data_IF_070452566041
#
_entry.id   IF_070452566041
#
_cell.length_a   1.000
_cell.length_b   1.000
_cell.length_c   1.000
_cell.angle_alpha   90.00
_cell.angle_beta   90.00
_cell.angle_gamma   90.00
#
_symmetry.space_group_name_H-M   'P 1'
#
loop_
_entity.id
_entity.type
_entity.pdbx_description
1 polymer ?
#
# COMPACT_ATOMS: atom_id res chain seq x y z
N UNK A 1 0.33 -25.89 13.79
CA UNK A 1 0.96 -24.97 12.52
C UNK A 1 -0.42 -23.98 12.19
N UNK A 2 -1.70 -24.58 12.10
CA UNK A 2 -2.90 -23.76 11.89
C UNK A 2 -3.11 -22.52 12.86
N UNK A 3 -3.36 -22.89 14.08
CA UNK A 3 -3.83 -21.45 14.85
C UNK A 3 -2.32 -20.36 14.77
N UNK A 4 -1.20 -20.73 14.53
CA UNK A 4 -0.03 -20.09 14.34
C UNK A 4 -0.09 -18.88 12.84
N UNK A 5 -0.16 -19.57 11.80
CA UNK A 5 -0.76 -19.07 10.39
C UNK A 5 -1.63 -18.30 10.24
N UNK A 6 -3.37 -18.89 11.34
CA UNK A 6 -4.06 -18.20 11.08
C UNK A 6 -3.72 -17.02 11.89
N UNK A 7 -3.45 -16.88 12.90
CA UNK A 7 -3.18 -15.30 13.94
C UNK A 7 -2.03 -14.74 13.53
N UNK A 8 -1.29 -15.33 12.80
CA UNK A 8 0.03 -14.06 11.81
C UNK A 8 -0.85 -13.63 10.68
N UNK A 9 -1.98 -14.10 10.15
CA UNK A 9 -2.59 -13.98 9.23
C UNK A 9 -3.35 -12.57 9.35
N UNK A 10 -4.64 -12.64 10.63
CA UNK A 10 -5.61 -12.27 11.03
C UNK A 10 -4.62 -10.60 11.83
N UNK A 11 -2.93 -10.94 12.25
CA UNK A 11 -2.81 -9.84 12.97
C UNK A 11 -2.14 -8.83 11.39
N UNK A 12 -1.72 -9.54 10.38
CA UNK A 12 -1.66 -8.54 9.26
C UNK A 12 -2.23 -8.08 8.64
N UNK A 13 -3.71 -8.92 8.67
CA UNK A 13 -5.21 -8.06 8.53
C UNK A 13 -5.28 -7.04 9.42
N UNK A 14 -4.94 -7.11 10.51
CA UNK A 14 -5.57 -5.69 11.41
C UNK A 14 -4.39 -4.80 11.32
N UNK A 15 -3.24 -5.34 10.65
CA UNK A 15 -2.45 -4.06 10.85
C UNK A 15 -2.88 -3.15 9.49
N UNK A 16 -2.97 -3.71 8.71
CA UNK A 16 -3.41 -3.05 7.22
C UNK A 16 -4.57 -2.29 7.03
N UNK A 17 -5.47 -2.78 7.78
CA UNK A 17 -6.58 -2.07 8.25
C UNK A 17 -6.60 -1.07 8.57
N UNK A 18 -5.80 -1.31 9.99
CA UNK A 18 -5.31 0.17 10.88
C UNK A 18 -4.68 1.11 10.08
N UNK A 19 -3.63 0.94 9.08
CA UNK A 19 -3.10 1.69 8.33
C UNK A 19 -4.38 2.01 7.50
N UNK A 20 -5.19 1.16 6.68
CA UNK A 20 -6.04 1.91 5.75
C UNK A 20 -7.25 2.33 6.39
N UNK A 21 -7.65 2.44 7.80
CA UNK A 21 -8.68 3.55 8.62
C UNK A 21 -7.88 4.44 9.01
N UNK A 22 -6.53 5.07 9.97
CA UNK A 22 -5.93 5.85 9.55
C UNK A 22 -5.51 6.88 8.42
N UNK A 23 -5.20 6.19 7.32
CA UNK A 23 -5.01 6.38 6.10
C UNK A 23 -6.44 7.52 5.24
N UNK A 24 -7.22 6.70 5.61
CA UNK A 24 -8.71 7.07 5.15
C UNK A 24 -9.05 8.30 6.12
N UNK A 25 -8.97 8.34 7.02
CA UNK A 25 -9.42 9.88 8.26
C UNK A 25 -8.65 11.20 7.82
N UNK A 26 -7.05 10.59 7.75
CA UNK A 26 -6.15 11.59 7.22
C UNK A 26 -6.34 12.36 5.67
N UNK A 27 -6.64 11.75 5.11
CA UNK A 27 -6.89 11.87 3.68
C UNK A 27 -7.99 12.82 3.77
N UNK A 28 -9.47 12.62 4.50
CA UNK A 28 -10.43 12.96 4.73
C UNK A 28 -10.58 14.62 5.31
N UNK A 29 -9.75 14.25 6.21
CA UNK A 29 -8.95 15.73 6.89
C UNK A 29 -8.00 16.76 6.76
N UNK A 30 -7.65 16.47 4.94
CA UNK A 30 -6.63 16.89 4.49
C UNK A 30 -5.06 17.50 5.16
N UNK A 31 -5.12 16.46 6.15
CA UNK A 31 -3.56 16.74 7.16
C UNK A 31 -2.67 15.09 6.67
N UNK A 32 -1.73 15.81 6.66
CA UNK A 32 -0.70 14.91 6.75
C UNK A 32 -0.63 13.94 7.77
N UNK A 33 -0.39 13.06 8.09
CA UNK A 33 0.06 11.81 9.29
C UNK A 33 1.45 11.28 8.96
N UNK A 34 2.12 11.42 9.65
CA UNK A 34 3.47 10.73 10.07
C UNK A 34 3.07 9.17 10.62
N UNK A 35 1.70 9.17 11.36
CA UNK A 35 1.48 7.82 12.32
C UNK A 35 0.88 7.26 10.58
N UNK A 36 0.15 7.44 10.11
CA UNK A 36 0.05 6.99 8.78
C UNK A 36 1.17 6.08 8.22
N UNK A 37 1.85 6.69 7.95
CA UNK A 37 3.36 6.53 6.96
C UNK A 37 4.23 5.54 7.72
N UNK A 38 4.68 5.53 9.38
CA UNK A 38 4.55 4.68 10.09
C UNK A 38 3.59 3.20 10.12
N UNK A 39 2.41 3.39 9.69
CA UNK A 39 1.81 2.42 9.73
C UNK A 39 1.52 1.65 8.76
N UNK A 40 1.88 2.38 7.70
CA UNK A 40 1.90 1.49 5.93
C UNK A 40 3.44 1.17 5.87
N UNK A 41 4.77 0.93 6.47
CA UNK A 41 5.77 0.44 6.40
C UNK A 41 6.08 -0.76 6.90
N UNK A 42 4.91 -0.71 8.70
CA UNK A 42 5.13 -1.84 9.20
C UNK A 42 4.01 -2.92 8.62
N UNK A 43 2.66 -2.35 8.12
CA UNK A 43 2.11 -3.26 7.38
C UNK A 43 2.80 -3.85 5.96
N UNK A 44 3.55 -2.77 4.92
CA UNK A 44 3.86 -3.62 3.71
C UNK A 44 5.55 -4.28 4.25
N UNK A 45 5.58 -4.15 5.83
CA UNK A 45 6.94 -5.39 5.91
C UNK A 45 6.27 -6.39 6.54
N UNK A 46 5.05 -6.32 7.35
CA UNK A 46 4.22 -7.53 7.72
C UNK A 46 3.66 -8.14 6.91
N UNK A 47 3.00 -7.72 5.85
CA UNK A 47 2.70 -8.75 4.44
C UNK A 47 3.72 -9.31 3.69
N UNK A 48 5.02 -8.92 3.72
CA UNK A 48 5.76 -9.45 3.10
C UNK A 48 6.86 -10.23 3.43
N UNK A 49 6.74 -10.36 4.96
CA UNK A 49 7.29 -11.43 6.03
C UNK A 49 5.81 -12.35 6.18
N UNK A 50 5.05 -12.26 6.15
CA UNK A 50 3.73 -13.14 6.28
C UNK A 50 3.96 -14.23 4.90
N UNK A 51 4.10 -13.15 3.73
CA UNK A 51 4.21 -14.27 2.00
C UNK A 51 5.30 -14.98 2.39
N UNK A 52 6.33 -14.62 3.16
CA UNK A 52 7.59 -15.57 2.47
C UNK A 52 7.65 -16.50 3.95
N UNK A 53 6.81 -16.32 4.82
CA UNK A 53 6.17 -17.46 5.74
C UNK A 53 5.35 -18.73 5.12
N UNK A 54 4.55 -17.97 4.25
CA UNK A 54 3.06 -18.97 3.66
C UNK A 54 4.01 -20.04 2.80
N UNK A 55 5.07 -18.63 1.81
CA UNK A 55 5.79 -19.80 1.10
C UNK A 55 6.75 -21.07 1.66
N UNK A 56 7.63 -20.73 2.97
CA UNK A 56 8.04 -21.75 4.02
C UNK A 56 7.22 -22.47 4.56
N UNK A 57 5.73 -22.18 4.33
CA UNK A 57 4.63 -23.36 5.39
C UNK A 57 4.26 -24.18 3.67
N UNK A 58 4.52 -23.77 2.40
CA UNK A 58 4.40 -24.70 0.99
C UNK A 58 5.10 -25.61 1.02
N UNK A 59 6.47 -24.79 1.34
CA UNK A 59 7.75 -25.98 1.34
C UNK A 59 7.46 -27.22 1.99
N UNK A 60 7.05 -27.13 3.38
CA UNK A 60 7.21 -27.92 4.35
C UNK A 60 6.16 -29.16 3.80
N UNK A 61 4.80 -28.87 3.09
CA UNK A 61 4.08 -29.91 2.21
C UNK A 61 2.74 -29.52 2.98
N UNK A 62 2.84 -28.51 3.64
CA UNK A 62 1.29 -28.28 4.10
C UNK A 62 0.53 -27.37 3.03
N UNK A 63 -0.50 -27.43 2.62
CA UNK A 63 -1.29 -27.00 1.55
C UNK A 63 -2.52 -27.12 1.92
N UNK A 64 -3.12 -25.71 1.09
CA UNK A 64 -4.87 -25.42 1.15
C UNK A 64 -5.63 -26.24 0.54
N UNK A 65 -6.73 -26.49 0.81
CA UNK A 65 -7.43 -27.82 -0.50
C UNK A 65 -8.07 -26.67 -1.61
N UNK A 66 -8.19 -25.31 -1.57
CA UNK A 66 -8.14 -24.12 -2.57
C UNK A 66 -7.56 -23.59 -2.86
N UNK A 67 -7.53 -23.81 -4.25
CA UNK A 67 -6.45 -23.10 -5.15
C UNK A 67 -6.59 -21.53 -4.75
N UNK A 68 -7.76 -20.86 -4.53
CA UNK A 68 -8.23 -19.51 -4.38
C UNK A 68 -7.25 -18.86 -3.26
N UNK A 69 -6.80 -19.85 -2.23
CA UNK A 69 -6.02 -19.57 -1.04
C UNK A 69 -4.51 -18.85 -1.35
N UNK A 70 -3.38 -19.76 -2.69
CA UNK A 70 -2.61 -19.49 -3.19
C UNK A 70 -2.48 -17.87 -3.84
N UNK A 71 -3.82 -17.76 -4.44
CA UNK A 71 -3.82 -16.16 -5.39
C UNK A 71 -4.42 -15.05 -4.25
N UNK A 72 -5.03 -15.37 -3.16
CA UNK A 72 -5.31 -14.42 -2.28
C UNK A 72 -3.72 -14.03 -0.81
N UNK A 73 -2.86 -15.22 -1.16
CA UNK A 73 -1.78 -14.77 -0.33
C UNK A 73 -0.77 -14.35 -1.42
N UNK A 74 -0.92 -14.03 -2.13
CA UNK A 74 0.04 -13.88 -3.10
C UNK A 74 -0.35 -12.54 -3.85
N UNK A 75 -0.99 -12.48 -4.20
CA UNK A 75 -2.09 -10.67 -4.83
C UNK A 75 -1.91 -9.78 -3.95
N UNK A 76 -1.83 -9.52 -2.81
CA UNK A 76 -0.73 -8.28 -1.93
C UNK A 76 -0.05 -7.98 -2.13
N UNK A 77 1.33 -8.84 -2.18
CA UNK A 77 2.18 -8.52 -2.83
C UNK A 77 2.22 -7.04 -4.26
N UNK A 78 1.79 -8.22 -4.99
CA UNK A 78 1.14 -7.13 -6.59
C UNK A 78 0.93 -5.94 -6.44
N UNK A 79 -0.10 -6.00 -5.44
CA UNK A 79 -1.16 -4.52 -4.99
C UNK A 79 -0.21 -4.04 -4.14
N UNK A 80 0.79 -4.39 -3.16
CA UNK A 80 1.61 -3.58 -2.91
C UNK A 80 3.03 -2.71 -3.87
N UNK A 81 3.37 -3.59 -4.75
CA UNK A 81 4.25 -3.09 -5.57
C UNK A 81 3.39 -1.89 -6.91
N UNK A 82 2.35 -2.59 -7.52
CA UNK A 82 1.37 -1.57 -7.99
C UNK A 82 0.93 0.06 -7.17
N UNK A 83 0.51 -0.49 -5.49
CA UNK A 83 0.60 0.87 -5.52
C UNK A 83 1.34 1.86 -5.41
N UNK A 84 2.85 1.17 -4.90
CA UNK A 84 3.85 2.01 -4.84
C UNK A 84 4.80 2.82 -6.76
N UNK A 85 4.13 1.61 -7.31
CA UNK A 85 4.41 2.68 -8.70
C UNK A 85 3.36 3.52 -9.11
N UNK A 86 2.00 3.29 -8.40
CA UNK A 86 1.16 4.17 -8.66
C UNK A 86 1.80 5.54 -7.47
N UNK A 87 2.04 5.65 -6.30
CA UNK A 87 2.37 6.67 -5.95
C UNK A 87 3.31 7.12 -6.44
N UNK A 88 4.79 6.87 -6.94
CA UNK A 88 5.45 7.77 -8.10
C UNK A 88 4.83 8.36 -9.05
N UNK A 89 4.12 7.53 -9.82
CA UNK A 89 3.27 8.66 -10.81
C UNK A 89 2.91 9.49 -10.85
N UNK A 90 1.24 9.27 -9.43
CA UNK A 90 0.56 10.16 -9.57
C UNK A 90 1.37 11.63 -8.45
N UNK A 91 2.43 11.49 -7.87
CA UNK A 91 3.41 12.45 -7.73
C UNK A 91 3.88 13.51 -9.04
N UNK A 92 4.24 12.72 -9.85
CA UNK A 92 4.45 12.98 -11.33
C UNK A 92 3.52 13.95 -11.75
N UNK A 93 2.77 13.55 -11.27
CA UNK A 93 0.69 13.59 -12.79
C UNK A 93 1.14 15.18 -12.28
N UNK A 94 0.72 15.13 -10.57
CA UNK A 94 0.03 16.19 -9.92
C UNK A 94 1.45 17.54 -10.05
N UNK A 95 2.32 17.17 -10.18
CA UNK A 95 3.57 18.45 -10.72
C UNK A 95 2.98 18.74 -12.36
N UNK A 96 2.79 17.78 -13.20
CA UNK A 96 2.90 17.82 -14.29
C UNK A 96 1.18 19.07 -14.87
N UNK A 97 0.30 18.66 -13.89
CA UNK A 97 -0.74 19.22 -14.30
C UNK A 97 -0.80 20.85 -13.54
N UNK A 98 0.21 21.07 -12.35
CA UNK A 98 0.08 22.19 -11.62
C UNK A 98 1.42 23.56 -12.70
N UNK A 99 2.43 22.78 -12.61
CA UNK A 99 3.96 23.33 -13.47
C UNK A 99 3.65 23.24 -15.19
N UNK A 100 2.55 22.38 -15.63
CA UNK A 100 2.91 22.53 -17.18
C UNK A 100 1.81 21.32 -17.94
N UNK A 101 0.49 22.27 -17.60
CA UNK A 101 -1.06 21.50 -18.02
C UNK A 101 -0.76 21.58 -19.28
N UNK A 102 -0.19 22.05 -20.06
CA UNK A 102 -0.45 22.34 -21.19
C UNK A 102 0.78 21.51 -22.73
N UNK A 103 1.67 21.15 -22.09
CA UNK A 103 2.98 20.63 -22.32
C UNK A 103 3.58 19.36 -21.50
N UNK A 104 3.34 18.19 -21.83
CA UNK A 104 4.27 17.09 -21.01
C UNK A 104 5.84 17.78 -20.67
N UNK A 105 5.85 17.30 -19.70
CA UNK A 105 7.60 17.43 -19.57
C UNK A 105 8.03 16.06 -18.71
N UNK A 106 9.02 15.73 -19.36
CA UNK A 106 9.76 15.08 -18.59
C UNK A 106 9.69 15.52 -16.63
N UNK A 107 10.10 13.68 -15.83
CA UNK A 107 10.42 14.55 -14.38
C UNK A 107 11.64 15.14 -14.71
N UNK A 108 12.53 15.42 -15.06
CA UNK A 108 13.82 16.53 -14.15
C UNK A 108 12.96 17.63 -14.98
N UNK A 109 12.89 17.82 -15.75
CA UNK A 109 12.20 19.32 -16.18
C UNK A 109 11.30 20.09 -14.87
N UNK A 110 10.37 19.19 -14.82
CA UNK A 110 9.27 18.99 -14.04
C UNK A 110 9.95 19.45 -12.13
N UNK A 111 10.84 18.49 -12.20
CA UNK A 111 11.90 18.61 -11.16
C UNK A 111 12.79 20.50 -11.05
N UNK A 112 13.27 20.45 -11.98
CA UNK A 112 13.73 21.65 -12.24
C UNK A 112 12.67 22.69 -11.92
N UNK A 113 11.57 23.01 -13.04
CA UNK A 113 10.61 24.05 -12.60
C UNK A 113 10.42 24.05 -10.78
N UNK A 114 10.35 23.18 -10.32
CA UNK A 114 9.23 23.03 -8.79
C UNK A 114 10.74 23.38 -8.27
N UNK A 115 11.74 23.38 -8.29
CA UNK A 115 13.01 24.12 -7.50
C UNK A 115 13.02 25.69 -7.95
N UNK A 116 12.40 26.20 -8.87
CA UNK A 116 12.56 27.43 -9.39
C UNK A 116 11.82 28.29 -8.73
N UNK A 117 10.34 27.28 -8.05
CA UNK A 117 9.17 28.00 -6.93
C UNK A 117 9.45 28.45 -5.60
N UNK A 118 8.76 29.50 -5.50
CA UNK A 118 9.04 30.29 -4.14
C UNK A 118 8.79 28.81 -3.14
N UNK A 119 9.23 29.14 -1.80
CA UNK A 119 9.22 28.16 -0.96
C UNK A 119 7.53 27.91 -0.24
N UNK A 120 6.99 29.15 -0.58
CA UNK A 120 5.52 28.84 -0.16
C UNK A 120 4.58 27.41 -0.92
N UNK A 121 5.27 28.27 -2.10
CA UNK A 121 4.49 27.73 -3.50
C UNK A 121 5.08 25.72 -3.51
N UNK A 122 5.94 25.68 -3.12
CA UNK A 122 6.82 24.50 -3.16
C UNK A 122 5.94 23.78 -1.99
N UNK A 123 6.11 24.33 -1.02
CA UNK A 123 4.65 23.39 0.18
C UNK A 123 3.40 23.36 -0.23
N UNK A 124 3.01 24.12 -0.60
CA UNK A 124 1.53 23.95 -1.19
C UNK A 124 1.11 22.72 -2.24
N UNK A 125 2.49 22.90 -3.37
CA UNK A 125 2.16 21.33 -3.89
C UNK A 125 2.73 20.30 -3.16
N UNK A 126 3.57 20.57 -2.76
CA UNK A 126 4.15 18.94 -1.30
C UNK A 126 2.86 18.60 -0.66
N UNK A 127 2.03 19.19 -0.54
CA UNK A 127 1.23 18.64 0.21
C UNK A 127 0.04 18.12 -0.49
N UNK A 128 -0.46 18.68 -1.57
CA UNK A 128 -1.25 18.75 -2.52
C UNK A 128 -0.47 16.86 -3.49
N UNK A 129 0.72 16.40 -3.44
CA UNK A 129 1.54 15.11 -3.92
C UNK A 129 0.76 14.48 -2.55
N UNK A 130 1.15 14.89 -1.43
CA UNK A 130 1.13 13.53 -0.14
C UNK A 130 -0.19 13.34 0.08
N UNK A 131 -1.03 14.19 -0.06
CA UNK A 131 -2.41 13.43 -0.03
C UNK A 131 -3.00 12.98 -1.47
N UNK A 132 -2.34 12.71 -2.21
CA UNK A 132 -2.49 12.33 -3.54
C UNK A 132 -2.21 10.79 -3.78
N UNK A 133 -0.78 10.60 -3.13
CA UNK A 133 -0.08 9.52 -2.15
C UNK A 133 -0.27 8.79 -1.42
N UNK A 134 -1.14 9.42 -0.12
CA UNK A 134 -1.97 9.01 0.64
C UNK A 134 -3.36 8.44 0.01
N UNK A 135 -3.79 8.50 -1.03
CA UNK A 135 -5.17 8.72 -1.30
C UNK A 135 -4.63 6.95 -1.97
N UNK A 136 -4.00 7.10 -2.51
CA UNK A 136 -3.39 5.76 -2.82
C UNK A 136 -2.82 4.47 -2.21
N UNK A 137 -2.03 4.75 -1.43
CA UNK A 137 -1.91 4.02 -0.14
C UNK A 137 -2.72 3.70 0.95
N UNK A 138 -3.69 4.32 1.01
CA UNK A 138 -4.87 4.05 2.22
C UNK A 138 -5.73 2.86 0.79
N UNK A 139 -6.16 2.85 -0.34
CA UNK A 139 -6.93 2.31 -0.79
C UNK A 139 -6.11 0.60 -1.37
N UNK A 140 -4.95 0.29 -1.63
CA UNK A 140 -3.69 -0.32 -1.09
C UNK A 140 -3.78 -1.17 0.32
N UNK A 141 -4.00 -0.42 1.12
CA UNK A 141 -4.12 -1.40 2.59
C UNK A 141 -5.60 -1.60 2.63
N UNK A 142 -6.65 -1.14 2.12
CA UNK A 142 -7.93 -1.98 2.40
C UNK A 142 -8.06 -2.90 1.55
N UNK A 143 -7.50 -3.03 0.20
CA UNK A 143 -7.61 -4.24 -0.97
C UNK A 143 -6.49 -5.04 -0.13
N UNK A 144 -5.56 -4.91 0.29
CA UNK A 144 -4.63 -5.98 1.10
C UNK A 144 -5.25 -6.66 2.05
N UNK A 145 -5.94 -5.84 2.99
CA UNK A 145 -6.72 -6.30 3.85
C UNK A 145 -7.97 -7.13 3.41
N UNK A 146 -8.62 -7.13 2.94
CA UNK A 146 -9.67 -7.68 1.93
C UNK A 146 -8.75 -8.61 1.54
N UNK A 147 -8.23 -8.88 0.37
CA UNK A 147 -7.45 -10.44 0.37
C UNK A 147 -7.36 -10.96 1.35
N UNK A 148 -6.67 -10.54 2.37
CA UNK A 148 -6.45 -11.17 3.77
C UNK A 148 -7.30 -11.85 4.27
N UNK A 149 -8.08 -11.14 4.52
CA UNK A 149 -9.77 -12.04 5.48
C UNK A 149 -9.89 -12.98 4.37
N UNK A 150 -10.03 -13.01 2.93
CA UNK A 150 -9.95 -13.92 1.80
C UNK A 150 -9.20 -14.91 2.23
N UNK A 151 -8.14 -14.93 2.19
CA UNK A 151 -7.00 -15.66 2.66
C UNK A 151 -7.24 -16.67 3.26
N UNK A 152 -7.93 -16.14 4.40
CA UNK A 152 -7.92 -16.82 5.86
C UNK A 152 -9.65 -17.42 6.14
N UNK A 153 -10.52 -17.26 5.21
CA UNK A 153 -11.45 -18.22 4.95
C UNK A 153 -11.43 -18.54 4.03
N UNK A 154 -10.57 -19.37 3.36
CA UNK A 154 -10.19 -20.30 2.54
C UNK A 154 -9.01 -21.07 2.86
N UNK A 155 -8.42 -20.55 4.33
CA UNK A 155 -7.50 -21.43 4.83
C UNK A 155 -8.18 -22.98 5.25
N UNK A 156 -9.10 -23.38 4.89
CA UNK A 156 -9.82 -24.47 5.39
C UNK A 156 -8.78 -25.52 4.99
N UNK A 157 -8.70 -26.90 5.44
CA UNK A 157 -7.70 -28.19 4.92
C UNK A 157 -6.61 -27.99 4.96
N UNK A 158 -5.88 -26.87 5.29
CA UNK A 158 -4.50 -26.59 5.21
C UNK A 158 -3.93 -27.71 6.50
N UNK A 159 -4.84 -28.25 7.24
CA UNK A 159 -4.17 -29.42 8.27
C UNK A 159 -5.31 -30.63 8.49
#
# INVERSE_FOLDING_TARGET
>A
MSTAYSALGLAVLAINLLAGVVGAVSWQRNQPSVTFWYLLRAAQVATGLFVLFACVVYALGYRATDQLHYLYIFLPVAVSFMAELMRGASASQELGDRLSPREPKTNKELSELFSELDPDRQETIGLLIIRRETAVMTIACLVIAFLLWRALETTAGMF
#
